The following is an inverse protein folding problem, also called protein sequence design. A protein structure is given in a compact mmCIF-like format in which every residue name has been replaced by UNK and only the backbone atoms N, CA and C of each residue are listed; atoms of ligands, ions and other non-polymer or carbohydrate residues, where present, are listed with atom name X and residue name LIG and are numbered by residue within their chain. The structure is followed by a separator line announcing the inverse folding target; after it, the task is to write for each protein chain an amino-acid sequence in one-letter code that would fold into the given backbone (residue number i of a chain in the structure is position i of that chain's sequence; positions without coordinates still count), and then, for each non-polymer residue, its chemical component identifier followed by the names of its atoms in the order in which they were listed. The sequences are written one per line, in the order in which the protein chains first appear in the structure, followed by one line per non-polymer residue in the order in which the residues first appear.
data_IF_497849284691
#
_entry.id   IF_497849284691
#
_cell.length_a   1.000
_cell.length_b   1.000
_cell.length_c   1.000
_cell.angle_alpha   90.00
_cell.angle_beta   90.00
_cell.angle_gamma   90.00
#
_symmetry.space_group_name_H-M   'P 1'
#
loop_
_entity.id
_entity.type
_entity.pdbx_description
1 polymer ?
#
# COMPACT_ATOMS: atom_id res chain seq x y z
N UNK A 1 -21.44 -23.06 3.42
CA UNK A 1 -20.65 -21.89 4.41
C UNK A 1 -19.60 -22.00 3.95
N UNK A 2 -19.33 -20.96 2.98
CA UNK A 2 -17.47 -20.80 2.30
C UNK A 2 -17.30 -19.58 3.39
N UNK A 3 -16.14 -19.87 4.12
CA UNK A 3 -15.44 -19.58 5.13
C UNK A 3 -14.89 -18.44 3.91
N UNK A 4 -15.89 -16.83 3.93
CA UNK A 4 -14.84 -15.62 3.44
C UNK A 4 -13.87 -15.50 4.17
N UNK A 5 -12.95 -16.05 4.36
CA UNK A 5 -11.58 -15.74 5.66
C UNK A 5 -10.78 -15.23 4.03
N UNK A 6 -11.04 -14.18 2.74
CA UNK A 6 -10.44 -14.52 1.92
C UNK A 6 -10.14 -12.40 2.53
N UNK A 7 -9.15 -12.04 2.75
CA UNK A 7 -9.12 -10.64 2.89
C UNK A 7 -8.83 -9.83 1.90
N UNK A 8 -9.69 -8.19 1.92
CA UNK A 8 -9.96 -7.91 0.97
C UNK A 8 -8.62 -7.80 -0.05
N UNK A 9 -9.27 -7.27 -1.20
CA UNK A 9 -8.31 -7.17 -1.75
C UNK A 9 -8.49 -5.82 -2.83
N UNK A 10 -7.34 -4.95 -3.48
CA UNK A 10 -7.94 -4.11 -4.29
C UNK A 10 -6.52 -3.76 -5.29
N UNK A 11 -6.97 -3.41 -6.75
CA UNK A 11 -6.10 -3.05 -7.49
C UNK A 11 -6.16 -1.80 -7.38
N UNK A 12 -5.01 -1.00 -7.66
CA UNK A 12 -4.82 0.31 -7.85
C UNK A 12 -3.69 0.41 -9.01
N UNK A 13 -4.22 1.81 -10.13
CA UNK A 13 -3.27 1.85 -11.00
C UNK A 13 -2.18 3.06 -10.71
N UNK A 14 -0.80 3.11 -10.26
CA UNK A 14 0.18 4.06 -9.80
C UNK A 14 0.65 4.74 -11.09
N UNK A 15 0.35 6.03 -11.11
CA UNK A 15 0.74 6.76 -12.19
C UNK A 15 2.19 7.97 -11.74
N UNK A 16 3.44 6.83 -11.76
CA UNK A 16 4.82 7.76 -10.99
C UNK A 16 5.15 9.38 -11.66
N UNK A 17 4.55 9.54 -12.76
CA UNK A 17 5.01 11.09 -13.13
C UNK A 17 4.00 12.19 -12.75
N UNK A 18 2.70 11.52 -11.78
CA UNK A 18 1.46 12.77 -11.37
C UNK A 18 1.67 12.22 -9.59
N UNK A 19 2.36 10.69 -9.36
CA UNK A 19 2.37 10.56 -7.58
C UNK A 19 3.43 11.23 -7.25
N UNK A 20 3.42 11.93 -5.97
CA UNK A 20 4.12 12.94 -5.23
C UNK A 20 4.86 11.91 -4.32
N UNK A 21 5.66 10.22 -4.43
CA UNK A 21 6.26 9.54 -3.71
C UNK A 21 5.18 9.13 -2.63
N UNK A 22 4.16 9.41 -2.91
CA UNK A 22 3.06 8.43 -2.25
C UNK A 22 2.06 7.83 -2.60
N UNK A 23 1.53 7.08 -1.90
CA UNK A 23 0.33 6.12 -2.78
C UNK A 23 -0.97 6.48 -1.67
N UNK A 24 -2.00 6.96 -1.98
CA UNK A 24 -3.32 6.65 -1.74
C UNK A 24 -3.97 5.91 -1.29
N UNK A 25 -4.29 4.75 -0.34
CA UNK A 25 -5.19 3.47 -0.20
C UNK A 25 -6.69 4.33 -0.38
N UNK A 26 -7.38 3.50 -1.27
CA UNK A 26 -8.85 3.57 -1.45
C UNK A 26 -9.47 3.53 -0.40
N UNK A 27 -10.56 4.56 -0.27
CA UNK A 27 -11.27 4.65 0.63
C UNK A 27 -12.13 3.19 1.29
N UNK A 28 -12.76 2.59 -0.32
CA UNK A 28 -13.46 1.42 0.27
C UNK A 28 -12.68 0.18 0.70
N UNK A 29 -11.22 0.04 0.58
CA UNK A 29 -10.15 -0.63 1.64
C UNK A 29 -10.22 -0.54 2.91
N UNK A 30 -10.04 1.12 3.12
CA UNK A 30 -10.10 1.59 4.38
C UNK A 30 -11.13 1.32 5.17
N UNK A 31 -12.26 1.60 4.91
CA UNK A 31 -13.43 0.95 6.02
C UNK A 31 -13.25 -0.61 6.15
N UNK A 32 -12.66 -1.34 5.55
CA UNK A 32 -12.51 -2.71 6.28
C UNK A 32 -11.29 -2.72 6.90
N UNK A 33 -10.58 -1.95 7.22
CA UNK A 33 -9.48 -1.75 8.17
C UNK A 33 -9.62 -1.64 9.44
N UNK A 34 -9.01 -2.22 10.58
CA UNK A 34 -9.01 -2.07 11.75
C UNK A 34 -8.86 -0.48 12.14
N UNK A 35 -9.97 0.05 13.21
CA UNK A 35 -9.99 1.45 13.42
C UNK A 35 -8.73 1.99 13.90
N UNK A 36 -7.74 1.44 14.17
CA UNK A 36 -6.59 1.52 14.51
C UNK A 36 -5.22 0.92 13.80
N UNK A 37 -5.03 1.69 12.96
CA UNK A 37 -4.17 1.04 11.50
C UNK A 37 -2.66 1.71 12.62
N UNK A 38 -1.84 0.79 12.19
CA UNK A 38 -0.55 0.16 12.73
C UNK A 38 0.64 1.14 12.20
N UNK A 39 1.24 2.07 12.38
CA UNK A 39 2.55 2.99 12.00
C UNK A 39 3.29 3.02 10.50
N UNK A 40 3.48 1.43 10.81
CA UNK A 40 3.68 1.14 9.27
C UNK A 40 3.40 -0.55 8.67
N UNK A 41 3.48 -0.42 7.36
CA UNK A 41 2.80 -1.98 6.78
C UNK A 41 3.96 -2.43 6.11
N UNK A 42 3.81 -3.77 5.89
CA UNK A 42 4.76 -4.56 5.17
C UNK A 42 4.58 -4.94 4.05
N UNK A 43 5.07 -4.53 2.86
CA UNK A 43 4.78 -5.04 1.73
C UNK A 43 5.76 -5.85 1.08
N UNK A 44 5.36 -6.90 0.53
CA UNK A 44 5.74 -7.91 0.33
C UNK A 44 5.58 -8.62 -1.59
N UNK A 45 6.64 -8.42 -2.04
CA UNK A 45 6.90 -8.68 -3.18
C UNK A 45 6.57 -10.21 -3.82
N UNK A 46 6.48 -10.23 -5.25
CA UNK A 46 6.51 -12.15 -5.62
C UNK A 46 7.66 -12.35 -5.87
N UNK A 47 8.84 -12.31 -5.01
CA UNK A 47 10.19 -12.99 -4.96
C UNK A 47 10.45 -12.97 -3.75
N UNK A 48 9.94 -12.31 -2.61
CA UNK A 48 9.95 -12.85 -1.19
C UNK A 48 10.52 -11.51 -0.50
N UNK A 49 10.87 -10.71 -1.37
CA UNK A 49 11.46 -8.97 -0.85
C UNK A 49 9.85 -8.57 0.00
N UNK A 50 10.60 -8.22 0.77
CA UNK A 50 10.24 -7.04 1.83
C UNK A 50 10.53 -5.73 2.14
N UNK A 51 9.17 -4.77 2.04
CA UNK A 51 9.48 -3.62 2.50
C UNK A 51 9.14 -3.28 3.44
N UNK A 52 9.45 -2.60 4.49
CA UNK A 52 8.14 -1.77 5.01
C UNK A 52 8.20 -0.39 4.94
N UNK A 53 7.07 0.30 5.10
CA UNK A 53 6.63 1.31 4.69
C UNK A 53 5.77 2.02 5.33
N UNK A 54 5.91 3.23 5.56
CA UNK A 54 5.25 4.19 6.81
C UNK A 54 3.91 4.65 6.41
N UNK A 55 2.51 4.31 7.47
CA UNK A 55 1.22 4.24 6.63
C UNK A 55 0.95 5.84 7.92
N UNK A 56 0.69 6.82 6.65
CA UNK A 56 0.42 8.13 7.37
C UNK A 56 -1.18 8.51 6.91
N UNK A 57 -1.58 8.86 8.22
CA UNK A 57 -3.23 9.35 7.95
C UNK A 57 -3.06 10.72 8.01
N UNK A 58 -3.83 11.59 6.89
CA UNK A 58 -4.06 12.78 6.62
C UNK A 58 -5.51 12.65 7.41
N UNK A 59 -5.40 13.72 8.61
CA UNK A 59 -7.05 13.38 9.92
C UNK A 59 -7.62 15.15 8.96
N UNK A 60 -7.29 15.57 8.11
CA UNK A 60 -8.09 16.48 7.87
C UNK A 60 -9.34 16.37 6.81
N UNK A 61 -8.66 14.59 5.70
CA UNK A 61 -9.44 14.25 4.58
C UNK A 61 -9.54 12.79 5.06
N UNK A 62 -9.74 12.26 6.00
CA UNK A 62 -9.40 10.71 6.59
C UNK A 62 -8.86 10.21 5.40
N UNK A 63 -8.01 10.17 4.79
CA UNK A 63 -7.04 10.03 3.61
C UNK A 63 -5.87 8.96 4.25
N UNK A 64 -5.40 8.16 3.79
CA UNK A 64 -4.76 7.07 4.46
C UNK A 64 -3.53 6.80 3.35
N UNK A 65 -2.23 7.20 3.72
CA UNK A 65 -1.41 7.05 2.41
C UNK A 65 -0.09 6.26 2.92
N UNK A 66 0.44 5.61 2.27
CA UNK A 66 1.88 4.67 2.06
C UNK A 66 2.63 6.63 2.12
N UNK A 67 3.37 6.34 3.04
CA UNK A 67 4.22 7.31 3.03
C UNK A 67 5.88 7.37 2.72
N UNK A 68 6.64 7.58 3.98
CA UNK A 68 7.89 7.03 4.05
C UNK A 68 8.57 5.84 3.48
N UNK A 69 9.03 5.12 2.45
CA UNK A 69 9.58 3.91 1.96
C UNK A 69 8.88 3.18 0.69
N UNK A 70 7.53 4.18 0.62
CA UNK A 70 6.88 4.14 -0.69
C UNK A 70 7.36 4.28 -1.92
N UNK A 71 8.12 4.84 -1.70
CA UNK A 71 8.78 5.63 -3.35
C UNK A 71 10.13 4.08 -3.81
N UNK A 72 11.03 4.00 -2.45
CA UNK A 72 11.42 3.21 -2.76
C UNK A 72 11.21 1.18 -3.42
N UNK A 73 9.42 1.14 -2.94
CA UNK A 73 8.77 0.15 -3.43
C UNK A 73 8.50 0.09 -5.27
N UNK A 74 7.79 1.66 -5.09
CA UNK A 74 7.12 1.89 -6.76
C UNK A 74 8.50 1.96 -7.69
N UNK A 75 9.64 2.63 -7.52
CA UNK A 75 10.84 2.97 -7.82
C UNK A 75 11.53 1.35 -8.41
N UNK A 76 11.56 0.22 -7.75
CA UNK A 76 11.92 -0.80 -7.66
C UNK A 76 10.97 -1.64 -8.64
N UNK A 77 9.60 -1.80 -8.38
CA UNK A 77 8.48 -2.00 -9.11
C UNK A 77 8.87 -1.57 -10.98
N UNK A 78 9.33 -0.24 -10.71
CA UNK A 78 8.99 0.60 -12.39
C UNK A 78 10.74 -0.79 -13.13
N UNK A 79 11.62 -0.91 -12.15
CA UNK A 79 12.62 -1.38 -13.08
C UNK A 79 12.29 -2.88 -13.03
N UNK A 80 11.70 -3.73 -12.08
CA UNK A 80 12.08 -5.20 -12.05
C UNK A 80 10.70 -5.70 -11.75
N UNK A 81 9.93 -6.98 -12.83
CA UNK A 81 8.73 -7.65 -12.86
C UNK A 81 9.81 -8.84 -11.87
N UNK A 82 11.16 -8.36 -11.55
CA UNK A 82 12.03 -9.60 -11.06
C UNK A 82 12.62 -9.26 -9.65
N UNK A 83 12.13 -9.96 -9.11
CA UNK A 83 13.12 -9.89 -7.98
C UNK A 83 13.22 -11.75 -7.96
N UNK A 84 14.70 -11.66 -9.32
CA UNK A 84 15.84 -12.68 -9.60
C UNK A 84 16.53 -12.61 -8.79
#
# INVERSE_FOLDING_TARGET
MEDDDTPPRFFKVFNSHSSSGSMLIPIVYYDELPRLLPKTAILRGSGGCIWKVAIEIKKKQEEVYFGKGWTKFSYRWRLLNMCV
#
